data_IF_098122122806
#
_entry.id   IF_098122122806
#
_cell.length_a   1.000
_cell.length_b   1.000
_cell.length_c   1.000
_cell.angle_alpha   90.00
_cell.angle_beta   90.00
_cell.angle_gamma   90.00
#
_symmetry.space_group_name_H-M   'P 1'
#
loop_
_entity.id
_entity.type
_entity.pdbx_description
1 polymer ?
#
# COMPACT_ATOMS: atom_id res chain seq x y z
N UNK A 1 -34.63 8.21 -19.43
CA UNK A 1 -34.23 8.35 -18.53
C UNK A 1 -33.69 8.72 -17.31
N UNK A 2 -33.68 9.19 -16.20
CA UNK A 2 -32.91 9.92 -15.29
C UNK A 2 -31.85 8.87 -14.65
N UNK A 3 -30.76 9.42 -15.11
CA UNK A 3 -29.15 8.91 -14.63
C UNK A 3 -29.04 8.58 -13.25
N UNK A 4 -29.12 7.43 -12.59
CA UNK A 4 -29.16 6.77 -11.22
C UNK A 4 -28.10 7.72 -10.46
N UNK A 5 -28.76 8.23 -9.42
CA UNK A 5 -26.88 8.77 -8.94
C UNK A 5 -25.96 8.10 -8.78
N UNK A 6 -24.53 8.22 -8.98
CA UNK A 6 -23.54 7.28 -8.57
C UNK A 6 -22.57 7.70 -7.77
N UNK A 7 -23.09 8.91 -6.71
CA UNK A 7 -21.96 9.19 -5.83
C UNK A 7 -22.12 8.19 -4.62
N UNK A 8 -23.13 7.16 -4.33
CA UNK A 8 -23.34 6.37 -3.08
C UNK A 8 -21.86 5.59 -3.11
N UNK A 9 -21.28 5.24 -4.35
CA UNK A 9 -19.91 4.06 -4.11
C UNK A 9 -18.93 4.83 -3.46
N UNK A 10 -18.42 5.99 -3.70
CA UNK A 10 -17.32 6.44 -2.86
C UNK A 10 -17.34 6.97 -1.69
N UNK A 11 -18.65 7.02 -1.09
CA UNK A 11 -18.69 7.13 0.27
C UNK A 11 -18.57 5.86 0.96
N UNK A 12 -18.62 4.71 0.33
CA UNK A 12 -19.05 3.46 1.14
C UNK A 12 -17.50 2.86 1.63
N UNK A 13 -16.35 3.64 0.90
CA UNK A 13 -14.56 3.40 1.48
C UNK A 13 -14.50 4.28 2.86
N UNK A 14 -14.80 5.64 2.56
CA UNK A 14 -14.75 6.49 3.91
C UNK A 14 -15.69 5.44 5.04
N UNK A 15 -17.02 5.01 4.85
CA UNK A 15 -17.91 4.49 5.28
C UNK A 15 -16.86 2.79 6.17
N UNK A 16 -16.12 2.00 5.70
CA UNK A 16 -15.74 1.20 6.42
C UNK A 16 -13.81 2.15 7.67
N UNK A 17 -13.79 3.09 7.27
CA UNK A 17 -12.93 3.43 8.17
C UNK A 17 -13.60 4.25 9.29
N UNK A 18 -14.62 5.17 9.26
CA UNK A 18 -15.90 5.13 10.23
C UNK A 18 -16.58 4.13 10.92
N UNK A 19 -16.47 2.96 10.51
CA UNK A 19 -16.69 2.06 11.03
C UNK A 19 -15.64 1.64 12.09
N UNK A 20 -14.70 1.55 12.06
CA UNK A 20 -13.55 0.92 12.86
C UNK A 20 -13.13 1.68 13.62
N UNK A 21 -13.37 3.16 13.38
CA UNK A 21 -13.20 4.09 14.44
C UNK A 21 -14.17 4.21 15.56
N UNK A 22 -15.66 4.31 14.92
CA UNK A 22 -16.52 4.23 16.04
C UNK A 22 -17.13 3.35 16.56
N UNK A 23 -17.10 2.13 16.11
CA UNK A 23 -17.69 0.58 16.60
C UNK A 23 -16.62 0.23 17.45
N UNK A 24 -15.49 0.20 17.70
CA UNK A 24 -14.06 -0.39 18.10
C UNK A 24 -13.31 0.25 18.65
N UNK A 25 -12.65 1.53 17.80
CA UNK A 25 -11.56 2.40 18.70
C UNK A 25 -11.83 2.63 19.95
N UNK A 26 -13.71 3.84 19.58
CA UNK A 26 -13.83 4.91 20.26
C UNK A 26 -14.40 4.08 21.40
N UNK A 27 -15.03 2.83 21.44
CA UNK A 27 -15.36 2.06 22.42
C UNK A 27 -14.03 1.21 23.12
N UNK A 28 -14.92 0.54 24.66
CA UNK A 28 -14.11 -0.12 25.12
C UNK A 28 -12.94 0.45 25.82
N UNK A 29 -11.67 -0.10 26.39
CA UNK A 29 -10.75 0.23 27.16
C UNK A 29 -9.93 1.12 26.08
N UNK A 30 -9.19 2.63 26.64
CA UNK A 30 -8.51 2.72 25.83
C UNK A 30 -6.70 2.41 25.93
N UNK A 31 -6.57 1.42 26.91
CA UNK A 31 -5.32 1.21 26.77
C UNK A 31 -4.69 0.82 25.71
N UNK A 32 -3.37 0.96 25.07
CA UNK A 32 -2.86 0.10 23.77
C UNK A 32 -2.88 -1.22 23.83
N UNK A 33 -2.92 -1.95 24.54
CA UNK A 33 -3.32 -3.04 24.00
C UNK A 33 -4.80 -3.76 23.99
N UNK A 34 -5.81 -3.47 24.55
CA UNK A 34 -6.71 -3.27 24.69
C UNK A 34 -7.41 -3.20 23.13
N UNK A 35 -6.90 -1.69 23.14
CA UNK A 35 -7.22 -1.34 21.91
C UNK A 35 -7.08 -1.85 20.29
N UNK A 36 -5.13 -2.47 20.47
CA UNK A 36 -5.12 -3.07 19.36
C UNK A 36 -5.81 -4.48 19.53
N UNK A 37 -6.09 -5.34 20.73
CA UNK A 37 -6.32 -6.01 20.69
C UNK A 37 -8.02 -6.58 19.66
N UNK A 38 -8.61 -5.01 20.06
CA UNK A 38 -10.50 -5.03 19.74
C UNK A 38 -9.85 -5.19 18.09
N UNK A 39 -9.23 -3.55 17.68
CA UNK A 39 -8.87 -3.48 15.76
C UNK A 39 -8.58 -4.55 15.27
N UNK A 40 -7.78 -5.60 15.90
CA UNK A 40 -7.03 -6.72 14.95
C UNK A 40 -8.35 -7.71 14.74
N UNK A 41 -8.88 -7.87 15.89
CA UNK A 41 -10.13 -9.05 15.65
C UNK A 41 -11.09 -8.32 15.17
N UNK A 42 -11.64 -7.03 14.78
CA UNK A 42 -12.57 -6.43 14.16
C UNK A 42 -11.78 -6.75 12.58
N UNK A 43 -10.67 -6.22 12.26
CA UNK A 43 -10.03 -6.49 11.06
C UNK A 43 -9.75 -7.85 10.80
N UNK A 44 -9.77 -8.81 11.32
CA UNK A 44 -10.18 -10.49 10.86
C UNK A 44 -11.62 -10.41 9.65
N UNK A 45 -12.86 -10.22 10.25
CA UNK A 45 -13.45 -10.19 9.75
C UNK A 45 -13.87 -9.04 8.38
N UNK A 46 -14.11 -7.65 9.16
CA UNK A 46 -13.85 -6.37 8.79
C UNK A 46 -15.69 -6.30 8.73
N UNK A 47 -16.25 -6.71 9.31
CA UNK A 47 -17.95 -6.94 9.32
C UNK A 47 -18.26 -6.36 10.33
N UNK A 48 -19.42 -5.34 9.91
CA UNK A 48 -20.23 -4.41 11.27
C UNK A 48 -21.07 -5.76 12.01
N UNK A 49 -21.70 -6.31 11.30
CA UNK A 49 -22.67 -7.46 11.64
C UNK A 49 -21.89 -8.73 12.23
N UNK A 50 -21.12 -8.79 12.25
CA UNK A 50 -19.95 -9.80 12.91
C UNK A 50 -19.28 -9.32 14.16
N UNK A 51 -18.93 -7.85 13.94
CA UNK A 51 -18.87 -7.52 15.68
C UNK A 51 -19.62 -6.58 16.59
N UNK A 52 -20.97 -6.44 15.59
CA UNK A 52 -22.30 -6.49 16.63
C UNK A 52 -22.62 -7.77 17.65
N UNK A 53 -22.79 -8.99 16.76
CA UNK A 53 -22.35 -10.41 17.57
C UNK A 53 -21.76 -10.64 18.60
N UNK A 54 -20.50 -10.13 18.32
CA UNK A 54 -19.68 -10.58 19.30
C UNK A 54 -19.67 -9.43 20.52
N UNK A 55 -20.18 -8.29 20.17
CA UNK A 55 -20.56 -7.32 21.78
C UNK A 55 -21.66 -7.93 22.46
N UNK A 56 -22.91 -8.48 21.14
CA UNK A 56 -24.04 -8.95 21.83
C UNK A 56 -23.64 -10.24 22.64
N UNK A 57 -22.67 -11.27 22.30
CA UNK A 57 -22.69 -12.41 23.54
C UNK A 57 -21.54 -12.10 24.07
N UNK A 58 -20.51 -11.03 24.56
CA UNK A 58 -19.12 -11.44 24.92
C UNK A 58 -19.37 -10.01 25.74
N UNK A 59 -19.73 -8.59 25.25
CA UNK A 59 -19.73 -7.36 25.94
C UNK A 59 -18.31 -7.05 24.74
N UNK A 60 -17.80 -5.56 25.37
CA UNK A 60 -16.29 -5.32 24.71
C UNK A 60 -15.31 -6.00 24.69
N UNK A 61 -14.83 -6.77 23.87
CA UNK A 61 -13.65 -7.50 23.90
C UNK A 61 -12.06 -7.08 24.33
N UNK A 62 -12.61 -8.02 25.81
CA UNK A 62 -10.75 -7.81 26.63
C UNK A 62 -10.13 -8.26 26.02
N UNK A 63 -8.75 -8.40 25.89
CA UNK A 63 -7.55 -8.74 25.72
C UNK A 63 -7.43 -10.31 26.95
N UNK A 64 -7.29 -9.10 28.47
CA UNK A 64 -6.82 -9.58 29.97
C UNK A 64 -8.17 -10.83 30.24
N UNK A 65 -8.71 -10.90 29.37
CA UNK A 65 -10.30 -11.69 29.63
C UNK A 65 -10.45 -12.90 28.15
N UNK A 66 -9.68 -12.57 27.57
CA UNK A 66 -9.96 -13.55 25.92
C UNK A 66 -9.81 -15.36 26.39
N UNK A 67 -10.44 -15.62 25.84
CA UNK A 67 -10.50 -17.19 25.95
C UNK A 67 -10.94 -17.71 24.33
N UNK A 68 -10.08 -18.43 23.32
CA UNK A 68 -10.18 -18.55 22.17
C UNK A 68 -11.99 -19.44 21.99
N UNK A 69 -12.55 -20.36 22.79
CA UNK A 69 -12.83 -21.62 22.73
C UNK A 69 -14.66 -21.11 23.01
N UNK A 70 -14.37 -19.55 23.71
CA UNK A 70 -15.46 -18.96 23.76
C UNK A 70 -15.89 -17.98 22.50
N UNK A 71 -14.99 -17.06 22.06
CA UNK A 71 -15.13 -16.11 20.85
C UNK A 71 -15.23 -17.73 19.80
N UNK A 72 -14.83 -18.91 19.37
CA UNK A 72 -14.91 -19.36 18.48
C UNK A 72 -16.25 -20.28 18.47
N UNK A 73 -17.11 -20.68 19.61
CA UNK A 73 -18.25 -20.00 19.81
C UNK A 73 -19.31 -19.75 18.90
N UNK A 74 -19.26 -18.34 19.41
CA UNK A 74 -19.72 -17.08 19.36
C UNK A 74 -19.89 -17.02 18.02
N UNK A 75 -18.34 -17.25 17.13
CA UNK A 75 -18.20 -16.43 15.94
C UNK A 75 -18.83 -18.08 15.27
N UNK A 76 -18.87 -18.88 15.29
CA UNK A 76 -19.80 -20.26 14.86
C UNK A 76 -21.16 -20.19 15.02
N UNK A 77 -21.81 -19.32 16.15
CA UNK A 77 -22.97 -19.33 15.73
C UNK A 77 -23.46 -18.39 14.86
N UNK A 78 -22.72 -16.97 14.68
CA UNK A 78 -23.18 -15.81 13.84
C UNK A 78 -22.61 -16.29 12.49
N UNK A 79 -21.41 -17.40 12.19
CA UNK A 79 -21.56 -18.16 10.52
C UNK A 79 -22.71 -18.83 10.23
N UNK A 80 -23.35 -19.22 11.10
CA UNK A 80 -24.49 -20.45 11.07
C UNK A 80 -25.86 -19.81 10.91
N UNK A 81 -25.55 -18.47 11.43
CA UNK A 81 -26.75 -17.55 10.84
C UNK A 81 -26.67 -16.61 9.55
N UNK A 82 -25.46 -16.35 9.14
CA UNK A 82 -25.15 -15.54 7.99
C UNK A 82 -23.61 -15.50 7.25
N UNK A 83 -23.39 -14.82 6.36
CA UNK A 83 -21.78 -14.25 6.07
C UNK A 83 -21.24 -13.77 7.49
N UNK A 84 -20.19 -14.04 8.13
CA UNK A 84 -18.86 -13.39 9.00
C UNK A 84 -17.60 -12.68 8.26
N UNK A 85 -17.60 -12.51 7.01
CA UNK A 85 -16.97 -12.36 6.53
C UNK A 85 -17.19 -11.51 5.01
N UNK A 86 -16.50 -9.92 5.02
CA UNK A 86 -16.99 -9.34 3.95
C UNK A 86 -17.09 -9.78 2.51
N UNK A 87 -17.03 -9.67 1.49
CA UNK A 87 -16.67 -10.67 0.06
C UNK A 87 -15.65 -9.93 -0.39
N UNK A 88 -14.75 -8.46 0.04
CA UNK A 88 -13.49 -8.44 -0.12
C UNK A 88 -12.63 -8.14 1.05
N UNK A 89 -11.37 -7.84 1.14
CA UNK A 89 -10.11 -7.72 2.23
C UNK A 89 -10.47 -9.03 3.51
N UNK A 90 -11.04 -10.21 2.46
CA UNK A 90 -11.06 -11.45 3.74
C UNK A 90 -9.31 -12.03 3.46
N UNK A 91 -8.90 -12.16 5.05
CA UNK A 91 -7.59 -12.49 5.34
C UNK A 91 -7.45 -13.89 5.20
N UNK A 92 -6.00 -14.29 4.34
CA UNK A 92 -5.54 -15.59 4.24
C UNK A 92 -5.58 -15.81 6.02
N UNK A 93 -6.48 -16.93 6.43
CA UNK A 93 -5.64 -17.72 7.58
C UNK A 93 -4.21 -18.17 7.46
N UNK A 94 -3.26 -17.65 8.45
CA UNK A 94 -2.14 -18.28 8.21
C UNK A 94 -1.62 -20.26 8.85
N UNK A 95 -1.10 -20.60 8.52
CA UNK A 95 -1.12 -22.31 9.38
C UNK A 95 -0.68 -22.23 10.31
N UNK A 96 -1.55 -22.55 11.33
CA UNK A 96 -1.50 -22.38 12.89
C UNK A 96 -1.87 -24.01 13.09
N UNK A 97 -1.97 -24.68 12.11
CA UNK A 97 -2.41 -26.39 12.25
C UNK A 97 -3.83 -26.30 12.67
N UNK A 98 -4.60 -25.61 13.03
CA UNK A 98 -5.65 -25.79 13.57
C UNK A 98 -6.86 -26.42 11.88
N UNK A 99 -7.81 -27.07 12.11
CA UNK A 99 -8.58 -27.18 11.07
C UNK A 99 -10.18 -26.46 10.57
N UNK A 100 -9.69 -25.65 9.71
CA UNK A 100 -10.37 -24.83 9.00
C UNK A 100 -10.34 -22.77 9.57
N UNK A 101 -10.55 -22.12 8.62
CA UNK A 101 -10.08 -20.83 8.41
C UNK A 101 -10.44 -20.07 9.95
N UNK A 102 -11.51 -20.27 10.56
CA UNK A 102 -11.80 -19.56 11.80
C UNK A 102 -11.01 -19.77 13.14
N UNK A 103 -10.17 -21.08 13.50
CA UNK A 103 -9.79 -20.95 14.62
C UNK A 103 -8.25 -20.37 14.08
N UNK A 104 -8.03 -20.61 12.81
CA UNK A 104 -6.46 -20.52 12.60
C UNK A 104 -6.44 -18.32 12.41
N UNK A 105 -7.68 -17.82 12.48
CA UNK A 105 -7.57 -16.29 12.34
C UNK A 105 -7.32 -15.76 13.88
N UNK A 106 -8.04 -16.79 14.65
CA UNK A 106 -7.91 -16.96 16.24
C UNK A 106 -6.40 -16.91 16.35
N UNK A 107 -5.95 -17.82 16.09
CA UNK A 107 -4.83 -18.42 16.34
C UNK A 107 -3.17 -17.10 16.11
N UNK A 108 -3.59 -16.38 14.44
CA UNK A 108 -3.08 -15.09 14.27
C UNK A 108 -2.97 -14.08 15.40
N UNK A 109 -4.38 -13.60 15.80
CA UNK A 109 -4.73 -12.51 16.40
C UNK A 109 -4.05 -12.98 18.10
N UNK A 110 -4.21 -13.67 18.63
CA UNK A 110 -3.11 -14.44 19.33
C UNK A 110 -1.70 -14.31 19.72
N UNK A 111 -1.26 -14.82 18.37
CA UNK A 111 0.35 -14.45 18.32
C UNK A 111 0.39 -13.17 18.16
N UNK A 112 0.02 -12.41 17.28
CA UNK A 112 -0.01 -10.79 17.30
C UNK A 112 0.15 -10.19 18.85
N UNK A 113 -0.81 -10.39 19.55
CA UNK A 113 -1.35 -10.08 20.72
C UNK A 113 0.53 -10.90 22.15
N UNK A 114 0.40 -12.03 21.83
CA UNK A 114 1.86 -12.45 22.54
C UNK A 114 3.17 -12.27 21.92
N UNK A 115 3.24 -12.17 20.96
CA UNK A 115 4.60 -11.11 20.41
C UNK A 115 4.39 -10.03 20.55
N UNK A 116 3.85 -9.06 21.08
CA UNK A 116 3.31 -7.68 21.88
C UNK A 116 4.11 -6.90 20.24
N UNK A 117 2.48 -7.23 19.29
CA UNK A 117 2.08 -5.95 18.50
C UNK A 117 2.06 -4.51 19.70
N UNK A 118 0.74 -4.65 20.36
CA UNK A 118 1.01 -3.31 21.06
C UNK A 118 2.05 -2.55 21.55
N UNK A 119 2.99 -2.70 21.87
CA UNK A 119 4.25 -2.14 22.60
C UNK A 119 4.79 -1.85 21.32
N UNK A 120 5.06 -2.79 20.10
CA UNK A 120 5.55 -2.45 19.01
C UNK A 120 5.07 -0.92 18.25
N UNK A 121 3.87 -1.25 18.30
CA UNK A 121 2.96 -0.29 17.98
C UNK A 121 3.01 1.16 18.39
N UNK A 122 3.08 1.42 19.79
CA UNK A 122 3.60 2.41 21.01
C UNK A 122 5.14 2.86 20.89
N UNK A 123 5.79 1.91 20.37
CA UNK A 123 7.29 2.26 20.28
C UNK A 123 7.94 2.39 19.06
N UNK A 124 7.08 2.22 18.01
CA UNK A 124 7.63 2.30 16.59
C UNK A 124 8.00 3.71 16.55
N UNK A 125 9.58 3.87 15.66
CA UNK A 125 9.73 5.18 15.02
C UNK A 125 9.44 5.43 13.50
N UNK A 126 8.85 3.84 12.94
CA UNK A 126 8.59 4.07 11.47
C UNK A 126 7.55 3.45 11.16
N UNK A 127 6.46 3.76 10.66
CA UNK A 127 5.00 2.60 10.26
C UNK A 127 6.01 1.74 9.41
N UNK A 128 7.13 2.02 8.89
CA UNK A 128 7.63 0.66 8.11
C UNK A 128 7.96 -0.54 8.64
N UNK A 129 8.78 -0.11 10.12
CA UNK A 129 8.51 -1.22 10.90
C UNK A 129 7.93 -1.75 11.30
N UNK A 130 7.10 -1.62 11.75
CA UNK A 130 5.44 -2.17 11.94
C UNK A 130 4.85 -3.07 10.97
N UNK A 131 5.03 -2.59 9.95
CA UNK A 131 4.86 -3.14 8.47
C UNK A 131 5.37 -3.93 8.43
N UNK A 132 7.01 -4.02 8.33
CA UNK A 132 7.63 -5.25 8.04
C UNK A 132 7.86 -6.50 8.94
N UNK A 133 7.66 -6.04 10.55
CA UNK A 133 7.16 -6.72 11.50
C UNK A 133 6.03 -7.54 10.97
N UNK A 134 4.90 -7.10 10.62
CA UNK A 134 3.74 -7.63 10.75
C UNK A 134 3.64 -8.39 9.10
N UNK A 135 4.55 -8.13 8.15
CA UNK A 135 4.65 -9.20 6.90
C UNK A 135 5.67 -9.99 7.33
N UNK A 136 6.04 -10.58 8.11
CA UNK A 136 6.66 -11.87 8.55
C UNK A 136 5.65 -12.98 8.55
N UNK A 137 4.56 -12.57 9.51
CA UNK A 137 3.60 -13.61 10.28
C UNK A 137 2.74 -14.16 9.06
N UNK A 138 2.57 -15.28 9.20
CA UNK A 138 1.63 -16.22 7.92
C UNK A 138 0.30 -16.02 7.76
N UNK A 139 0.36 -15.68 6.58
CA UNK A 139 -1.04 -15.03 5.88
C UNK A 139 -0.89 -13.47 5.84
N UNK A 140 0.08 -12.68 6.11
CA UNK A 140 -0.03 -11.08 6.24
C UNK A 140 0.57 -11.20 5.01
N UNK A 141 0.21 -11.69 3.53
CA UNK A 141 1.05 -11.22 2.61
C UNK A 141 0.80 -9.16 2.54
N UNK A 142 1.42 -8.36 1.59
CA UNK A 142 1.93 -7.08 1.99
C UNK A 142 0.86 -6.41 1.36
N UNK A 143 -0.08 -6.80 0.83
CA UNK A 143 -1.88 -6.20 0.60
C UNK A 143 -2.57 -6.43 1.85
N UNK A 144 -2.82 -7.40 2.65
CA UNK A 144 -3.40 -8.25 4.06
C UNK A 144 -2.84 -7.36 5.13
N UNK A 145 -1.39 -6.92 5.21
CA UNK A 145 -0.47 -6.57 5.88
C UNK A 145 -0.76 -4.95 5.93
N UNK A 146 -0.93 -4.54 5.00
CA UNK A 146 -1.39 -2.87 4.81
C UNK A 146 -2.73 -2.47 4.87
N UNK A 147 -3.80 -3.41 4.89
CA UNK A 147 -5.13 -3.17 5.50
C UNK A 147 -4.81 -2.80 6.88
N UNK A 148 -4.56 -4.05 7.82
CA UNK A 148 -4.22 -4.29 9.07
C UNK A 148 -3.50 -3.03 9.33
N UNK A 149 -2.33 -2.45 9.04
CA UNK A 149 -1.75 -1.42 9.82
C UNK A 149 -2.33 -0.07 9.20
N UNK A 150 -3.55 0.27 8.42
CA UNK A 150 -3.98 1.24 8.17
C UNK A 150 -5.37 1.49 9.18
N UNK A 151 -5.70 0.40 9.97
CA UNK A 151 -6.82 0.16 10.85
C UNK A 151 -6.30 0.33 12.27
N UNK A 152 -4.98 0.03 12.00
CA UNK A 152 -3.98 0.33 13.29
C UNK A 152 -3.95 1.85 13.53
N UNK A 153 -2.94 2.82 11.80
CA UNK A 153 -3.36 4.71 11.92
C UNK A 153 -4.48 5.07 12.50
N UNK A 154 -5.95 4.47 12.33
CA UNK A 154 -7.29 5.26 12.94
C UNK A 154 -6.91 5.23 14.21
N UNK A 155 -6.09 3.90 15.49
CA UNK A 155 -6.11 4.21 16.42
C UNK A 155 -5.11 5.72 16.81
N UNK A 156 -5.11 6.69 16.29
CA UNK A 156 -3.73 7.51 16.49
C UNK A 156 -2.38 7.13 17.20
N UNK A 157 -2.27 5.74 17.89
CA UNK A 157 -1.06 5.23 18.32
C UNK A 157 0.23 5.46 17.42
N UNK A 158 0.35 5.58 16.37
CA UNK A 158 1.24 5.61 15.13
C UNK A 158 1.57 7.21 14.50
N UNK A 159 0.78 7.99 15.06
CA UNK A 159 0.89 9.71 15.23
C UNK A 159 1.97 10.07 15.23
N UNK A 160 2.51 9.54 16.09
CA UNK A 160 4.20 10.11 16.32
C UNK A 160 4.89 9.22 15.38
N UNK A 161 4.89 8.50 14.50
CA UNK A 161 5.91 7.64 13.29
C UNK A 161 6.62 9.03 12.27
N UNK A 162 7.91 8.53 12.08
CA UNK A 162 8.26 9.86 10.98
C UNK A 162 8.16 9.71 9.51
N UNK A 163 7.83 8.70 9.33
CA UNK A 163 7.62 7.96 7.74
C UNK A 163 5.57 7.95 7.90
N UNK A 164 5.00 8.29 8.25
CA UNK A 164 3.38 7.96 8.52
C UNK A 164 2.93 9.28 7.21
N UNK A 165 3.10 10.45 7.00
CA UNK A 165 3.03 11.05 5.90
C UNK A 165 3.47 10.26 4.26
N UNK A 166 4.64 9.39 4.17
CA UNK A 166 5.32 8.78 3.35
C UNK A 166 5.82 7.90 2.83
N UNK A 167 5.09 7.08 3.88
CA UNK A 167 4.45 5.56 3.91
C UNK A 167 3.79 4.62 2.73
N UNK A 168 3.41 4.11 1.75
CA UNK A 168 2.29 3.60 1.12
C UNK A 168 2.91 2.21 0.63
N UNK A 169 1.83 1.19 0.64
CA UNK A 169 1.65 0.21 -0.08
C UNK A 169 0.62 0.08 -1.07
N UNK A 170 1.21 0.07 -2.26
CA UNK A 170 -0.01 -0.09 -3.57
C UNK A 170 -0.41 -1.13 -3.98
N UNK A 171 -1.86 -1.73 -3.02
CA UNK A 171 -2.49 -2.91 -3.80
C UNK A 171 -2.97 -3.05 -5.20
N UNK A 172 -3.08 -4.13 -5.39
CA UNK A 172 -3.60 -4.43 -7.16
C UNK A 172 -4.55 -3.56 -7.67
N UNK A 173 -5.75 -3.31 -6.44
CA UNK A 173 -6.67 -2.54 -7.29
C UNK A 173 -6.35 -1.07 -7.48
N UNK A 174 -5.00 -0.47 -6.52
CA UNK A 174 -4.30 1.18 -6.98
C UNK A 174 -3.64 0.91 -7.89
N UNK A 175 -2.69 0.11 -8.14
CA UNK A 175 -1.94 -0.27 -9.27
C UNK A 175 -2.95 -0.64 -10.51
N UNK A 176 -3.96 -1.08 -10.77
CA UNK A 176 -4.62 -1.45 -11.93
C UNK A 176 -5.03 0.56 -12.13
N UNK A 177 -5.53 1.12 -11.29
CA UNK A 177 -6.16 2.13 -11.22
C UNK A 177 -4.91 3.01 -11.83
N UNK A 178 -4.03 3.22 -10.77
CA UNK A 178 -2.87 4.23 -11.48
C UNK A 178 -2.43 4.01 -13.45
N UNK A 179 -2.98 2.53 -13.95
CA UNK A 179 -2.41 2.34 -14.86
C UNK A 179 -3.69 2.83 -15.61
N UNK A 180 -4.68 2.83 -15.35
CA UNK A 180 -6.18 3.64 -15.95
C UNK A 180 -5.88 5.06 -16.05
N UNK A 181 -4.65 5.99 -15.35
CA UNK A 181 -4.37 6.70 -15.59
C UNK A 181 -3.48 7.12 -16.68
N UNK A 182 -3.06 6.65 -17.07
CA UNK A 182 -1.96 6.99 -17.86
C UNK A 182 -1.86 5.81 -19.57
N UNK A 183 -1.78 6.27 -20.45
CA UNK A 183 -2.18 5.67 -21.69
C UNK A 183 -0.62 4.80 -21.85
N UNK A 184 0.53 5.30 -21.71
CA UNK A 184 2.05 4.17 -21.14
C UNK A 184 1.86 3.32 -20.59
N UNK A 185 2.24 2.23 -20.31
CA UNK A 185 2.45 1.74 -19.54
C UNK A 185 3.86 2.03 -18.47
N UNK A 186 3.18 1.96 -16.96
CA UNK A 186 4.14 2.15 -16.35
C UNK A 186 4.69 0.98 -15.28
N UNK A 187 5.99 1.15 -15.23
CA UNK A 187 6.68 0.15 -14.60
C UNK A 187 7.41 0.05 -13.59
N UNK A 188 7.28 -0.73 -12.57
CA UNK A 188 6.67 -1.11 -11.25
C UNK A 188 7.46 -0.36 -10.28
N UNK A 189 8.87 0.09 -10.60
CA UNK A 189 9.72 1.15 -10.19
C UNK A 189 9.08 2.58 -10.03
N UNK A 190 8.19 2.68 -10.81
CA UNK A 190 7.55 4.12 -11.44
C UNK A 190 6.55 4.37 -10.38
N UNK A 191 5.63 3.04 -10.15
CA UNK A 191 4.24 3.44 -9.18
C UNK A 191 4.19 4.08 -8.35
N UNK A 192 5.02 4.08 -7.17
CA UNK A 192 5.18 4.71 -6.03
C UNK A 192 5.49 6.66 -6.64
N UNK A 193 6.80 6.70 -7.11
CA UNK A 193 7.27 7.91 -7.33
C UNK A 193 5.83 8.74 -8.33
N UNK A 194 5.21 8.02 -9.09
CA UNK A 194 4.22 8.57 -9.44
C UNK A 194 2.82 9.13 -8.42
N UNK A 195 2.58 7.76 -7.73
CA UNK A 195 1.58 8.58 -6.69
C UNK A 195 2.15 9.60 -5.33
N UNK A 196 3.25 9.76 -5.23
CA UNK A 196 4.23 11.04 -4.93
C UNK A 196 4.66 11.84 -5.57
N UNK A 197 4.13 11.95 -6.76
CA UNK A 197 4.02 13.31 -7.33
C UNK A 197 2.58 13.46 -7.70
N UNK A 198 1.66 12.84 -7.69
CA UNK A 198 -0.09 13.08 -7.47
C UNK A 198 0.04 13.90 -6.59
N UNK A 199 0.33 13.05 -5.29
CA UNK A 199 0.17 13.99 -4.00
C UNK A 199 0.98 15.29 -3.70
N UNK A 200 1.92 15.62 -4.42
CA UNK A 200 2.32 17.12 -4.16
C UNK A 200 2.23 18.02 -5.34
N UNK A 201 1.46 17.57 -6.26
CA UNK A 201 0.64 18.12 -7.16
C UNK A 201 -0.87 18.45 -7.52
N UNK A 202 -1.45 17.80 -6.44
CA UNK A 202 -2.50 17.37 -6.41
C UNK A 202 -3.47 18.54 -6.13
N UNK A 203 -2.90 19.68 -5.78
CA UNK A 203 -3.74 20.89 -6.08
C UNK A 203 -4.01 21.73 -7.79
N UNK A 204 -2.41 21.67 -8.20
CA UNK A 204 -2.65 21.96 -9.54
C UNK A 204 -3.21 21.00 -10.18
N UNK A 205 -3.59 19.66 -9.79
CA UNK A 205 -4.25 18.87 -10.98
C UNK A 205 -6.29 19.29 -10.62
N UNK A 206 -6.66 19.57 -9.55
CA UNK A 206 -7.55 20.24 -9.05
C UNK A 206 -7.89 21.30 -10.39
N UNK A 207 -7.01 22.52 -9.98
CA UNK A 207 -7.12 23.76 -10.57
C UNK A 207 -7.70 23.46 -11.77
N UNK A 208 -6.08 22.80 -12.72
CA UNK A 208 -5.97 22.98 -13.96
C UNK A 208 -7.66 21.74 -14.18
N UNK A 209 -8.45 21.58 -13.48
CA UNK A 209 -9.81 20.41 -13.97
C UNK A 209 -10.71 21.57 -13.45
N UNK A 210 -10.58 22.44 -13.08
CA UNK A 210 -11.24 23.32 -12.56
C UNK A 210 -12.64 22.75 -11.41
N UNK A 211 -12.02 21.76 -10.31
CA UNK A 211 -12.54 21.36 -9.21
C UNK A 211 -11.86 22.29 -8.31
N UNK A 212 -12.62 22.30 -7.36
CA UNK A 212 -12.12 22.84 -5.86
C UNK A 212 -11.08 21.88 -5.21
N UNK A 213 -10.03 22.24 -4.89
CA UNK A 213 -9.07 20.73 -3.83
C UNK A 213 -9.75 20.20 -3.20
N UNK A 214 -9.66 18.89 -3.14
CA UNK A 214 -10.52 17.83 -2.06
C UNK A 214 -9.67 17.66 -0.64
N UNK A 215 -10.33 17.94 0.18
CA UNK A 215 -9.53 18.28 1.63
C UNK A 215 -10.36 17.49 2.54
N UNK A 216 -9.62 17.06 3.43
CA UNK A 216 -10.22 16.13 4.48
C UNK A 216 -10.47 16.60 6.16
N UNK A 217 -11.09 16.35 7.04
CA UNK A 217 -12.08 16.94 8.04
C UNK A 217 -12.14 18.71 7.84
N UNK A 218 -12.53 19.32 9.12
CA UNK A 218 -12.32 20.86 9.26
C UNK A 218 -11.23 21.43 9.05
N UNK A 219 -10.38 21.26 9.93
CA UNK A 219 -9.04 21.88 9.32
C UNK A 219 -8.75 21.61 8.02
N UNK A 220 -9.40 21.09 6.65
CA UNK A 220 -8.92 20.97 5.36
C UNK A 220 -7.58 20.63 5.20
N UNK A 221 -7.25 18.80 5.48
CA UNK A 221 -6.07 18.53 5.05
C UNK A 221 -5.80 17.95 3.75
N UNK A 222 -4.99 18.01 2.96
CA UNK A 222 -4.58 17.75 1.53
C UNK A 222 -4.71 16.36 1.97
N UNK A 223 -4.95 15.63 0.68
CA UNK A 223 -4.78 14.20 0.78
C UNK A 223 -3.42 13.52 0.75
N UNK A 224 -3.33 12.72 1.60
CA UNK A 224 -2.00 11.92 2.18
C UNK A 224 -1.72 10.88 0.76
N UNK A 225 -0.76 9.88 1.14
CA UNK A 225 -0.51 8.84 0.25
C UNK A 225 -1.81 7.51 -0.07
N UNK A 226 -1.82 7.34 1.31
CA UNK A 226 -3.07 6.49 1.54
C UNK A 226 -4.31 6.92 0.89
N UNK A 227 -5.07 7.71 0.99
CA UNK A 227 -6.12 8.54 0.60
C UNK A 227 -5.95 8.36 -1.48
N UNK A 228 -4.47 8.45 -1.50
CA UNK A 228 -4.84 8.09 -3.47
C UNK A 228 -4.38 7.08 -3.52
N UNK A 229 -3.89 5.97 -2.43
CA UNK A 229 -3.94 4.94 -3.38
C UNK A 229 -5.82 4.11 -3.00
N UNK A 230 -6.41 4.56 -1.98
CA UNK A 230 -8.04 4.14 -1.96
C UNK A 230 -8.29 4.66 -2.72
N UNK A 231 -8.31 5.71 -3.39
CA UNK A 231 -8.53 6.59 -4.63
C UNK A 231 -8.46 5.86 -5.95
N UNK A 232 -7.18 5.32 -5.89
CA UNK A 232 -6.72 4.63 -7.36
C UNK A 232 -7.35 3.42 -7.44
N UNK A 233 -7.68 2.07 -5.93
CA UNK A 233 -8.00 1.42 -5.85
C UNK A 233 -9.73 1.33 -6.42
N UNK A 234 -10.18 2.21 -6.02
CA UNK A 234 -11.95 2.19 -6.69
C UNK A 234 -11.95 2.82 -8.07
N UNK A 235 -11.03 3.35 -8.10
CA UNK A 235 -10.84 3.72 -10.08
C UNK A 235 -11.03 2.69 -10.97
N UNK A 236 -10.18 1.10 -9.97
CA UNK A 236 -9.79 0.19 -10.90
C UNK A 236 -11.63 -0.75 -10.51
N UNK A 237 -12.18 -0.49 -9.47
CA UNK A 237 -13.21 -1.28 -9.28
C UNK A 237 -14.89 -0.99 -9.82
N UNK A 238 -14.72 0.87 -10.12
CA UNK A 238 -15.90 1.88 -10.37
C UNK A 238 -15.70 1.55 -11.70
N UNK A 239 -15.17 1.05 -12.84
CA UNK A 239 -15.33 1.60 -14.40
C UNK A 239 -15.11 0.34 -15.22
N UNK A 240 -15.99 -0.18 -15.71
CA UNK A 240 -15.96 -1.72 -16.94
C UNK A 240 -15.15 -0.93 -17.80
N UNK A 241 -15.68 0.44 -18.49
CA UNK A 241 -15.08 0.75 -19.68
C UNK A 241 -13.81 1.26 -19.24
N UNK A 242 -12.49 1.75 -20.17
CA UNK A 242 -11.38 2.30 -20.00
C UNK A 242 -11.58 4.16 -20.24
N UNK A 243 -11.30 4.28 -18.90
CA UNK A 243 -10.76 5.68 -18.57
C UNK A 243 -10.28 5.92 -18.07
N UNK A 244 -9.15 6.78 -19.40
CA UNK A 244 -8.19 7.62 -19.62
C UNK A 244 -7.89 8.72 -18.69
N UNK A 245 -7.74 9.04 -18.02
CA UNK A 245 -7.21 10.53 -17.73
C UNK A 245 -6.03 11.07 -18.82
N UNK A 246 -6.22 12.07 -19.62
CA UNK A 246 -5.28 12.66 -20.49
C UNK A 246 -4.26 13.57 -19.33
N UNK A 247 -3.21 12.79 -18.69
CA UNK A 247 -1.93 13.20 -17.97
C UNK A 247 -0.89 12.24 -19.41
N UNK A 248 -0.54 13.90 -20.07
CA UNK A 248 0.62 13.19 -20.60
C UNK A 248 1.55 12.92 -19.96
N UNK A 249 2.58 11.65 -20.46
CA UNK A 249 3.38 10.79 -19.78
C UNK A 249 4.80 11.47 -20.08
N UNK A 250 5.00 12.31 -21.12
CA UNK A 250 6.10 13.49 -21.09
C UNK A 250 6.17 14.39 -19.96
N UNK A 251 5.15 15.08 -19.81
CA UNK A 251 4.90 16.27 -19.30
C UNK A 251 4.81 15.60 -17.44
N UNK A 252 4.42 14.56 -17.52
CA UNK A 252 4.85 13.83 -15.85
C UNK A 252 6.45 12.94 -15.76
N UNK A 253 6.79 12.85 -16.76
CA UNK A 253 8.51 12.46 -16.82
C UNK A 253 9.05 13.63 -16.42
N UNK A 254 9.06 14.97 -16.56
CA UNK A 254 10.06 16.35 -16.51
C UNK A 254 9.66 16.46 -15.17
N UNK A 255 8.39 16.27 -15.04
CA UNK A 255 8.09 16.43 -13.31
C UNK A 255 8.28 15.27 -12.24
N UNK A 256 9.00 14.53 -12.64
CA UNK A 256 8.94 13.18 -11.83
C UNK A 256 11.04 12.73 -11.61
N UNK A 257 11.52 13.79 -13.23
CA UNK A 257 12.68 13.89 -12.82
C UNK A 257 13.12 14.31 -11.71
N UNK A 258 12.93 14.00 -10.66
CA UNK A 258 14.06 14.21 -9.36
C UNK A 258 15.30 13.71 -9.99
N UNK A 259 16.37 13.91 -10.48
CA UNK A 259 17.09 13.26 -10.88
C UNK A 259 17.89 13.03 -9.50
N UNK A 260 18.46 11.96 -9.13
CA UNK A 260 18.83 10.98 -8.23
C UNK A 260 20.32 10.64 -8.44
N UNK A 261 21.33 12.25 -8.03
CA UNK A 261 22.92 11.94 -8.11
C UNK A 261 22.72 10.83 -7.31
N UNK A 262 24.22 9.55 -8.08
CA UNK A 262 24.70 8.41 -7.20
C UNK A 262 25.57 9.26 -6.79
N UNK A 263 26.09 9.07 -5.33
CA UNK A 263 26.94 9.52 -4.58
C UNK A 263 28.03 8.29 -5.04
N UNK A 264 27.61 7.02 -4.72
CA UNK A 264 28.93 5.97 -4.96
C UNK A 264 27.96 4.58 -5.11
N UNK A 265 28.78 3.46 -5.29
CA UNK A 265 27.96 2.33 -5.63
C UNK A 265 29.27 1.61 -4.41
N UNK A 266 28.28 0.91 -3.59
CA UNK A 266 29.38 -0.33 -2.50
C UNK A 266 29.40 -1.41 -2.79
N UNK A 267 28.52 -2.24 -3.20
CA UNK A 267 28.49 -3.64 -3.22
C UNK A 267 27.94 -3.71 -4.16
N UNK A 268 28.20 -5.28 -4.84
CA UNK A 268 26.82 -5.76 -6.05
C UNK A 268 26.32 -7.33 -5.01
N UNK A 269 25.36 -7.75 -5.49
CA UNK A 269 25.00 -8.64 -5.64
C UNK A 269 23.75 -9.54 -6.55
N UNK A 270 23.30 -10.67 -7.12
CA UNK A 270 22.52 -11.51 -7.67
C UNK A 270 21.68 -11.45 -6.73
N UNK A 271 20.42 -10.63 -6.78
CA UNK A 271 19.42 -10.89 -6.66
C UNK A 271 18.38 -12.73 -6.19
N UNK A 272 18.43 -13.16 -5.39
CA UNK A 272 18.27 -14.37 -4.99
C UNK A 272 16.69 -15.03 -5.34
N UNK A 273 16.20 -13.78 -6.22
CA UNK A 273 14.25 -14.32 -6.53
C UNK A 273 14.41 -14.55 -8.33
N UNK A 274 15.19 -13.06 -8.58
CA UNK A 274 14.99 -13.04 -9.98
C UNK A 274 16.20 -13.11 -10.26
N UNK A 275 17.57 -13.24 -9.96
CA UNK A 275 19.13 -14.05 -10.59
C UNK A 275 19.35 -12.68 -11.54
N UNK A 276 18.84 -11.07 -11.48
CA UNK A 276 19.33 -10.08 -11.90
C UNK A 276 20.30 -9.92 -10.93
N UNK A 277 21.69 -8.97 -11.58
CA UNK A 277 22.49 -8.33 -10.88
C UNK A 277 22.29 -7.18 -10.16
N UNK A 278 22.22 -6.95 -9.28
CA UNK A 278 21.73 -5.64 -8.36
C UNK A 278 22.98 -5.01 -7.81
N UNK A 279 22.91 -3.40 -7.66
CA UNK A 279 24.40 -2.82 -6.68
C UNK A 279 23.27 -1.90 -5.84
N UNK A 280 24.54 -1.74 -4.58
CA UNK A 280 24.08 -0.91 -3.55
C UNK A 280 24.57 0.69 -3.91
N UNK A 281 23.56 0.78 -4.14
CA UNK A 281 24.31 2.42 -4.73
C UNK A 281 23.30 3.56 -3.38
N UNK A 282 24.36 4.54 -2.95
CA UNK A 282 24.05 5.32 -2.27
C UNK A 282 23.81 6.85 -2.71
N UNK A 283 22.91 7.51 -2.82
CA UNK A 283 22.18 8.92 -3.13
C UNK A 283 22.88 10.04 -2.84
N UNK A 284 23.47 10.89 -3.74
CA UNK A 284 23.31 12.35 -2.48
C UNK A 284 22.40 12.74 -2.01
N UNK A 285 22.44 13.33 -0.61
CA UNK A 285 21.42 13.91 -0.14
C UNK A 285 20.71 13.17 0.71
N UNK A 286 20.64 11.26 0.60
CA UNK A 286 19.76 10.77 1.24
C UNK A 286 20.70 9.58 2.27
N UNK A 287 20.35 9.45 3.25
CA UNK A 287 21.37 9.05 4.52
C UNK A 287 21.67 7.06 4.31
N UNK A 288 20.24 6.86 3.29
CA UNK A 288 19.96 5.02 3.30
C UNK A 288 20.11 5.08 1.89
N UNK A 289 21.13 3.80 1.35
CA UNK A 289 21.28 2.97 0.10
C UNK A 289 19.84 2.24 -0.10
N UNK A 290 20.22 2.09 -2.05
CA UNK A 290 18.83 1.22 -2.14
C UNK A 290 19.85 -0.11 -3.18
N UNK A 291 18.81 -1.08 -3.54
CA UNK A 291 20.08 -2.10 -4.45
C UNK A 291 18.91 -1.98 -5.90
N UNK A 292 19.58 -0.80 -6.77
CA UNK A 292 19.23 -1.19 -8.14
C UNK A 292 19.82 -2.08 -9.01
N UNK A 293 19.12 -2.50 -9.96
CA UNK A 293 18.88 -3.23 -11.21
C UNK A 293 20.27 -2.82 -11.74
N UNK A 294 21.57 -3.41 -12.65
CA UNK A 294 22.65 -3.29 -13.61
C UNK A 294 22.32 -2.35 -14.41
N UNK A 295 20.99 -2.81 -15.11
CA UNK A 295 20.60 -1.97 -16.07
C UNK A 295 20.13 -1.04 -15.59
N UNK A 296 19.45 -0.70 -14.72
CA UNK A 296 19.05 1.34 -14.55
C UNK A 296 21.21 1.66 -14.06
N UNK A 297 21.80 0.99 -13.74
CA UNK A 297 22.85 1.61 -13.60
C UNK A 297 23.75 1.84 -14.99
N UNK A 298 23.77 0.97 -15.63
CA UNK A 298 24.13 0.94 -17.08
C UNK A 298 23.24 1.95 -17.87
N UNK A 299 21.86 2.46 -18.04
CA UNK A 299 21.36 3.24 -18.63
C UNK A 299 21.84 4.47 -18.33
N UNK A 300 21.85 4.97 -17.37
CA UNK A 300 22.03 6.12 -16.64
C UNK A 300 23.33 6.51 -16.78
N UNK A 301 24.41 5.67 -16.34
CA UNK A 301 25.69 5.87 -16.59
C UNK A 301 26.49 6.03 -18.50
N UNK A 302 25.37 5.97 -19.33
CA UNK A 302 25.53 6.71 -20.38
C UNK A 302 25.40 7.37 -20.86
N UNK A 303 24.37 8.30 -20.25
CA UNK A 303 24.41 9.73 -19.74
C UNK A 303 25.01 10.86 -18.93
N UNK A 304 25.81 9.88 -18.15
CA UNK A 304 26.29 10.78 -16.80
C UNK A 304 27.60 11.18 -16.49
N UNK A 305 27.90 12.02 -18.07
CA UNK A 305 29.64 12.82 -16.94
C UNK A 305 31.02 12.37 -17.95
N UNK A 306 32.02 12.91 -18.20
CA UNK A 306 32.99 12.14 -19.02
C UNK A 306 33.88 12.38 -17.95
N UNK A 307 33.98 11.36 -17.25
CA UNK A 307 35.19 11.02 -16.61
C UNK A 307 35.23 9.37 -15.68
N UNK A 308 34.45 8.46 -16.20
CA UNK A 308 34.51 7.12 -15.68
C UNK A 308 35.48 6.09 -16.75
N UNK A 309 36.81 6.59 -16.66
CA UNK A 309 38.00 6.50 -17.42
C UNK A 309 38.71 4.62 -17.28
N UNK A 310 37.88 4.12 -16.16
CA UNK A 310 38.28 2.43 -15.69
C UNK A 310 37.01 1.65 -15.91
N UNK A 311 35.98 1.93 -15.70
CA UNK A 311 34.77 1.19 -16.04
C UNK A 311 34.88 0.40 -17.84
N UNK A 312 35.31 1.43 -18.24
CA UNK A 312 34.54 0.78 -19.68
C UNK A 312 35.39 -0.10 -20.23
N UNK A 313 36.77 -0.01 -19.98
CA UNK A 313 38.05 -1.14 -20.78
C UNK A 313 37.32 -2.81 -20.64
N UNK A 314 36.36 -3.21 -20.15
CA UNK A 314 35.74 -5.05 -20.35
C UNK A 314 35.12 -5.09 -21.59
N UNK A 315 34.13 -3.80 -21.80
CA UNK A 315 33.02 -4.46 -22.67
C UNK A 315 33.57 -3.47 -24.35
N UNK A 316 34.71 -4.02 -24.30
CA UNK A 316 35.23 -3.79 -25.99
C UNK A 316 35.67 -5.32 -26.58
N UNK A 317 34.74 -6.14 -26.40
CA UNK A 317 34.55 -7.77 -26.68
C UNK A 317 33.00 -8.02 -27.12
N UNK A 318 32.51 -8.33 -28.61
CA UNK A 318 30.97 -9.06 -28.98
C UNK A 318 30.14 -7.91 -29.32
N UNK A 319 30.38 -7.11 -30.41
CA UNK A 319 29.89 -7.97 -31.76
C UNK A 319 28.47 -8.13 -32.01
N UNK A 320 27.82 -6.76 -32.37
CA UNK A 320 26.74 -6.76 -33.46
C UNK A 320 27.09 -6.79 -34.80
N UNK A 321 26.49 -7.46 -35.77
CA UNK A 321 26.57 -7.81 -37.04
C UNK A 321 25.19 -6.49 -37.55
N UNK A 322 25.21 -5.38 -38.67
CA UNK A 322 24.47 -5.05 -38.96
C UNK A 322 23.11 -5.49 -39.93
N UNK A 323 22.07 -4.52 -40.01
CA UNK A 323 21.62 -4.28 -41.26
C UNK A 323 20.56 -3.63 -41.23
N UNK A 324 20.11 -2.73 -42.22
CA UNK A 324 19.23 -1.49 -42.44
C UNK A 324 18.29 -1.75 -43.84
N UNK A 325 17.91 -0.66 -44.18
CA UNK A 325 16.87 0.41 -44.00
C UNK A 325 15.98 0.86 -44.26
N UNK A 326 15.05 1.98 -44.19
CA UNK A 326 14.21 2.38 -44.76
C UNK A 326 13.27 4.09 -43.95
N UNK A 327 13.88 5.27 -43.99
CA UNK A 327 13.51 6.26 -43.61
C UNK A 327 12.22 6.56 -44.58
N UNK A 328 10.82 6.45 -44.35
CA UNK A 328 9.53 6.80 -44.79
C UNK A 328 8.86 6.52 -44.20
N UNK A 329 7.85 7.37 -43.67
CA UNK A 329 6.62 8.19 -43.27
C UNK A 329 6.65 9.01 -42.41
N UNK A 330 6.02 10.00 -42.65
CA UNK A 330 5.59 11.58 -41.69
C UNK A 330 4.02 11.38 -41.29
N UNK A 331 3.49 11.45 -40.12
CA UNK A 331 2.30 12.08 -40.11
C UNK A 331 2.44 11.91 -38.70
N UNK A 332 1.79 12.90 -37.72
CA UNK A 332 2.02 14.05 -36.58
C UNK A 332 0.75 12.73 -35.59
N UNK A 333 1.16 13.10 -34.47
CA UNK A 333 0.00 13.10 -32.95
C UNK A 333 -0.67 11.55 -32.65
N UNK A 334 0.12 10.89 -32.03
CA UNK A 334 -0.71 10.95 -30.60
C UNK A 334 0.15 10.37 -29.62
#
# INVERSE_FOLDING_TARGET
MPIRDKGQHAFYILLLDVDVVQWVIRTGSQDPEEMIFRVVLFDLFTRQDTWTHIIEKIGHPVWATYDRDVYLQVLKEAKAAGKIYTGSFQKPSGKYGFKGVLPNHLAMLEQLMEDDLPGRVVNAKRISEVYDWLRSFSGLGPFNTWQMLQNIVYTGLLAHCEDLDSFVVLGCGAVKGLQRCFTTRLNTSMQKPVVRWMQKTQRLHFERLGYTPATLGPKKHELQLADIEHGLCELDKGRPEPFVLPINFESTLEAVKEVWEVSHIANQRRNPESGVMEYEVYWRGYDEPSWEPASVIEEDAMESVPNVRNAVTLAHQMHWHAVTSDPTHVVALF
#
